data_IF_083817455729
#
_entry.id   IF_083817455729
#
_cell.length_a   1.000
_cell.length_b   1.000
_cell.length_c   1.000
_cell.angle_alpha   90.00
_cell.angle_beta   90.00
_cell.angle_gamma   90.00
#
_symmetry.space_group_name_H-M   'P 1'
#
loop_
_entity.id
_entity.type
_entity.pdbx_description
1 polymer ?
#
# COMPACT_ATOMS: atom_id res chain seq x y z
N UNK A 1 -7.43 -1.77 -6.66
CA UNK A 1 -7.48 -3.54 -6.85
C UNK A 1 -8.19 -4.28 -7.59
N UNK A 2 -9.38 -3.46 -8.17
CA UNK A 2 -10.28 -4.51 -8.96
C UNK A 2 -9.53 -5.10 -10.69
N UNK A 3 -8.91 -4.56 -10.96
CA UNK A 3 -8.03 -5.11 -12.56
C UNK A 3 -7.36 -5.56 -12.05
N UNK A 4 -6.04 -5.96 -10.90
CA UNK A 4 -5.15 -7.31 -10.58
C UNK A 4 -5.92 -8.94 -10.43
N UNK A 5 -6.91 -8.38 -9.57
CA UNK A 5 -8.07 -9.76 -8.99
C UNK A 5 -8.16 -10.32 -10.58
N UNK A 6 -8.87 -9.28 -11.21
CA UNK A 6 -9.09 -9.96 -12.65
C UNK A 6 -7.93 -10.75 -13.50
N UNK A 7 -6.93 -9.77 -13.63
CA UNK A 7 -5.87 -10.42 -14.31
C UNK A 7 -4.90 -11.69 -13.34
N UNK A 8 -5.41 -12.00 -12.15
CA UNK A 8 -5.06 -13.50 -11.31
C UNK A 8 -5.31 -14.37 -11.63
N UNK A 9 -7.31 -13.91 -11.39
CA UNK A 9 -8.40 -14.90 -11.05
C UNK A 9 -8.69 -15.71 -12.44
N UNK A 10 -8.57 -14.49 -13.91
CA UNK A 10 -9.47 -14.47 -15.01
C UNK A 10 -8.41 -16.62 -15.26
N UNK A 11 -6.93 -16.26 -15.58
CA UNK A 11 -6.32 -17.37 -16.23
C UNK A 11 -6.30 -18.55 -15.16
N UNK A 12 -6.84 -18.58 -14.53
CA UNK A 12 -6.86 -19.61 -13.28
C UNK A 12 -8.46 -20.39 -13.55
N UNK A 13 -9.11 -19.36 -13.52
CA UNK A 13 -10.92 -19.97 -13.56
C UNK A 13 -10.40 -20.61 -15.18
N UNK A 14 -10.11 -20.01 -16.47
CA UNK A 14 -10.19 -20.81 -17.79
C UNK A 14 -8.98 -21.75 -16.94
N UNK A 15 -7.89 -22.00 -16.84
CA UNK A 15 -7.24 -22.95 -16.38
C UNK A 15 -8.03 -24.51 -16.12
N UNK A 16 -8.70 -23.72 -15.22
CA UNK A 16 -9.54 -24.94 -14.36
C UNK A 16 -10.57 -25.97 -15.87
N UNK A 17 -11.49 -25.03 -15.88
CA UNK A 17 -12.03 -25.02 -17.28
C UNK A 17 -11.90 -25.55 -18.45
N UNK A 18 -10.36 -25.00 -18.89
CA UNK A 18 -9.65 -26.60 -19.58
C UNK A 18 -9.24 -27.66 -19.33
N UNK A 19 -9.04 -27.95 -18.11
CA UNK A 19 -8.47 -28.98 -17.08
C UNK A 19 -9.88 -30.04 -17.23
N UNK A 20 -11.02 -29.49 -16.83
CA UNK A 20 -12.22 -30.46 -16.54
C UNK A 20 -12.78 -30.49 -18.04
N UNK A 21 -12.89 -29.61 -19.60
CA UNK A 21 -12.93 -30.39 -20.66
C UNK A 21 -12.12 -31.19 -21.01
N UNK A 22 -10.61 -31.38 -20.77
CA UNK A 22 -9.51 -31.87 -21.19
C UNK A 22 -10.05 -33.28 -20.16
N UNK A 23 -10.49 -33.16 -18.88
CA UNK A 23 -10.75 -34.73 -18.39
C UNK A 23 -12.06 -35.17 -18.86
N UNK A 24 -13.03 -34.76 -19.90
CA UNK A 24 -14.13 -35.42 -20.49
C UNK A 24 -13.90 -36.16 -21.54
N UNK A 25 -12.61 -35.84 -22.22
CA UNK A 25 -12.24 -36.37 -23.21
C UNK A 25 -11.42 -37.90 -22.72
N UNK A 26 -12.61 -39.15 -23.51
CA UNK A 26 -12.26 -40.10 -23.22
C UNK A 26 -10.65 -40.52 -23.87
N UNK A 27 -9.67 -41.84 -23.58
CA UNK A 27 -8.91 -42.38 -23.78
C UNK A 27 -8.03 -42.21 -24.95
N UNK A 28 -9.18 -42.40 -26.08
CA UNK A 28 -9.00 -42.14 -28.10
C UNK A 28 -8.54 -41.23 -28.46
N UNK A 29 -8.97 -40.23 -27.47
CA UNK A 29 -8.51 -38.56 -27.82
C UNK A 29 -7.23 -38.17 -27.04
N UNK A 30 -6.23 -39.04 -26.56
CA UNK A 30 -5.30 -38.15 -25.62
C UNK A 30 -4.48 -36.92 -25.85
N UNK A 31 -4.34 -36.43 -27.10
CA UNK A 31 -3.77 -35.98 -27.91
C UNK A 31 -4.60 -34.44 -27.77
N UNK A 32 -6.10 -34.46 -27.91
CA UNK A 32 -6.80 -33.30 -27.19
C UNK A 32 -6.18 -33.08 -26.05
N UNK A 33 -6.87 -34.45 -25.02
CA UNK A 33 -6.61 -34.04 -23.90
C UNK A 33 -5.49 -33.12 -23.36
N UNK A 34 -4.06 -33.29 -23.84
CA UNK A 34 -3.03 -32.85 -23.61
C UNK A 34 -2.95 -31.71 -24.19
N UNK A 35 -3.33 -31.62 -25.00
CA UNK A 35 -3.67 -30.25 -26.23
C UNK A 35 -4.58 -29.25 -25.29
N UNK A 36 -5.24 -29.42 -24.54
CA UNK A 36 -5.88 -28.70 -23.62
C UNK A 36 -5.53 -28.03 -22.12
N UNK A 37 -4.54 -29.25 -21.35
CA UNK A 37 -4.24 -29.75 -20.01
C UNK A 37 -2.66 -29.02 -20.10
N UNK A 38 -1.59 -28.87 -21.38
CA UNK A 38 -0.81 -28.14 -21.29
C UNK A 38 -0.97 -26.16 -21.25
N UNK A 39 -2.25 -25.70 -22.27
CA UNK A 39 -1.93 -24.95 -21.86
C UNK A 39 -2.60 -24.16 -20.57
N UNK A 40 -3.69 -25.04 -19.87
CA UNK A 40 -3.98 -24.66 -17.93
C UNK A 40 -3.11 -24.32 -17.60
N UNK A 41 -1.82 -25.70 -17.96
CA UNK A 41 -0.69 -25.38 -16.94
C UNK A 41 -0.08 -24.22 -17.04
N UNK A 42 0.28 -23.84 -18.11
CA UNK A 42 0.54 -22.52 -18.39
C UNK A 42 0.27 -21.18 -18.12
N UNK A 43 -1.26 -21.25 -17.77
CA UNK A 43 -2.10 -20.17 -17.32
C UNK A 43 -2.00 -20.25 -15.99
N UNK A 44 -1.93 -21.63 -14.97
CA UNK A 44 -1.60 -22.10 -13.59
C UNK A 44 -0.18 -20.67 -13.27
N UNK A 45 0.97 -21.39 -14.35
CA UNK A 45 2.53 -20.78 -13.82
C UNK A 45 2.05 -19.35 -14.09
N UNK A 46 1.61 -18.70 -15.19
CA UNK A 46 1.61 -17.24 -15.49
C UNK A 46 0.84 -16.72 -14.26
N UNK A 47 -0.35 -17.02 -13.45
CA UNK A 47 -0.86 -16.03 -12.81
C UNK A 47 -0.25 -16.44 -11.21
N UNK A 48 0.55 -17.37 -11.29
CA UNK A 48 1.88 -17.27 -10.16
C UNK A 48 3.00 -16.24 -10.18
N UNK A 49 3.16 -16.63 -11.21
CA UNK A 49 4.58 -15.88 -11.74
C UNK A 49 3.99 -14.25 -11.70
N UNK A 50 2.80 -13.73 -12.08
CA UNK A 50 1.87 -12.57 -11.65
C UNK A 50 2.32 -11.67 -10.17
N UNK A 51 1.39 -13.16 -9.68
CA UNK A 51 0.92 -12.54 -7.83
C UNK A 51 2.25 -12.93 -7.33
N UNK A 52 3.65 -13.94 -7.65
CA UNK A 52 4.96 -13.51 -6.68
C UNK A 52 5.30 -12.55 -7.32
N UNK A 53 5.60 -11.43 -8.58
CA UNK A 53 6.57 -10.16 -8.71
C UNK A 53 5.48 -9.52 -8.08
N UNK A 54 4.14 -9.32 -8.12
CA UNK A 54 3.01 -8.49 -7.39
C UNK A 54 3.47 -8.17 -5.98
N UNK A 55 3.50 -9.42 -5.08
CA UNK A 55 3.50 -9.73 -4.07
C UNK A 55 5.42 -9.12 -3.55
N UNK A 56 6.11 -9.36 -4.15
CA UNK A 56 7.67 -9.01 -4.40
C UNK A 56 7.63 -7.40 -4.25
N UNK A 57 7.08 -7.08 -5.15
CA UNK A 57 7.28 -5.48 -5.49
C UNK A 57 6.67 -5.19 -4.28
N UNK A 58 5.16 -5.33 -3.51
CA UNK A 58 4.82 -4.46 -2.32
C UNK A 58 5.25 -4.72 -1.40
N UNK A 59 6.46 -6.18 -1.11
CA UNK A 59 7.41 -6.18 -0.08
C UNK A 59 8.04 -5.19 0.11
N UNK A 60 9.04 -5.15 -1.03
CA UNK A 60 9.83 -4.20 -1.24
C UNK A 60 9.65 -2.57 -1.34
N UNK A 61 8.34 -2.54 -1.51
CA UNK A 61 7.89 -0.87 -1.27
C UNK A 61 7.35 -0.95 0.45
N UNK A 62 6.86 -1.49 0.88
CA UNK A 62 6.80 -1.84 2.25
C UNK A 62 7.35 -1.57 3.25
N UNK A 63 8.79 -2.37 2.70
CA UNK A 63 10.37 -1.65 3.07
C UNK A 63 11.06 -0.26 2.79
N UNK A 64 10.74 -0.04 2.23
CA UNK A 64 10.79 1.62 1.42
C UNK A 64 10.19 2.65 2.57
N UNK A 65 8.98 2.13 3.40
CA UNK A 65 8.17 3.39 3.80
C UNK A 65 8.43 2.97 5.22
N UNK A 66 8.78 1.56 5.49
CA UNK A 66 9.61 1.43 7.09
C UNK A 66 10.91 2.06 7.66
N UNK A 67 10.75 3.27 8.83
CA UNK A 67 11.97 3.51 9.17
C UNK A 67 11.60 4.81 10.14
N UNK A 68 12.67 5.66 10.47
CA UNK A 68 12.01 7.00 11.32
C UNK A 68 12.02 8.21 10.86
N UNK A 69 11.40 9.00 10.81
CA UNK A 69 11.67 9.97 9.80
C UNK A 69 11.11 11.17 10.54
N UNK A 70 11.48 12.54 10.79
CA UNK A 70 11.69 13.70 11.06
C UNK A 70 10.91 14.83 10.69
N UNK A 71 9.94 15.18 11.17
CA UNK A 71 8.88 16.70 10.42
C UNK A 71 10.37 17.40 9.80
N UNK A 72 10.06 17.93 9.04
CA UNK A 72 10.49 18.48 8.23
C UNK A 72 9.54 19.76 8.17
N UNK A 73 10.19 20.95 9.28
CA UNK A 73 9.84 22.09 9.52
C UNK A 73 9.31 23.36 8.14
N UNK A 74 10.18 22.91 7.11
CA UNK A 74 9.80 24.03 5.60
C UNK A 74 8.98 23.32 5.06
N UNK A 75 8.88 22.36 4.77
CA UNK A 75 8.24 21.10 3.87
C UNK A 75 6.59 21.44 4.36
N UNK A 76 6.41 21.34 5.91
CA UNK A 76 4.94 21.58 6.75
C UNK A 76 4.42 23.25 6.99
N UNK A 77 3.30 23.29 6.70
CA UNK A 77 2.23 24.46 6.70
C UNK A 77 1.84 24.30 8.16
N UNK A 78 2.79 24.59 9.26
CA UNK A 78 2.02 24.74 10.71
C UNK A 78 1.40 25.83 10.79
N UNK A 79 0.72 26.51 10.19
CA UNK A 79 0.29 28.08 10.07
C UNK A 79 -0.81 27.69 11.71
N UNK A 80 -0.64 28.76 12.66
CA UNK A 80 -1.38 28.69 14.29
C UNK A 80 -0.26 28.53 15.28
N UNK A 81 0.56 27.75 15.08
CA UNK A 81 1.18 27.11 15.38
C UNK A 81 3.10 27.80 15.27
N UNK A 82 3.51 27.41 16.45
CA UNK A 82 5.54 27.76 16.51
C UNK A 82 5.66 26.74 16.08
N UNK A 83 6.35 26.40 14.66
CA UNK A 83 7.43 25.12 14.38
C UNK A 83 8.32 24.91 15.38
N UNK A 84 9.35 25.81 15.89
CA UNK A 84 10.25 25.50 16.58
C UNK A 84 9.84 24.78 17.68
N UNK A 85 8.80 24.64 17.95
CA UNK A 85 8.11 23.25 19.32
C UNK A 85 8.08 21.90 19.07
N UNK A 86 8.03 21.60 17.54
CA UNK A 86 7.83 20.57 17.01
C UNK A 86 9.04 20.20 16.05
N UNK A 87 10.18 20.59 16.60
CA UNK A 87 11.31 20.07 16.11
C UNK A 87 11.65 18.61 16.37
N UNK A 88 11.27 17.51 17.42
CA UNK A 88 11.34 16.96 17.78
C UNK A 88 10.75 15.59 17.36
N UNK A 89 9.66 16.21 16.61
CA UNK A 89 8.25 15.59 16.22
C UNK A 89 9.20 14.31 15.01
N UNK A 90 8.85 13.47 15.22
CA UNK A 90 9.48 12.05 14.78
C UNK A 90 8.05 10.90 14.46
N UNK A 91 7.93 10.23 13.08
CA UNK A 91 7.25 9.36 12.67
C UNK A 91 7.71 7.89 12.66
N UNK A 92 7.40 6.92 13.41
CA UNK A 92 8.27 6.04 13.24
C UNK A 92 7.14 4.60 12.80
N UNK A 93 7.38 4.03 11.62
CA UNK A 93 6.99 3.54 10.71
C UNK A 93 7.98 1.93 10.98
N UNK A 94 7.07 1.12 11.53
CA UNK A 94 7.67 -0.32 11.68
C UNK A 94 7.25 -1.50 10.56
N UNK A 95 8.16 -2.64 10.38
CA UNK A 95 7.95 -3.98 9.57
C UNK A 95 6.37 -4.47 9.84
N UNK A 96 6.51 -4.46 11.36
CA UNK A 96 5.52 -5.43 11.65
C UNK A 96 3.81 -4.32 11.24
N UNK A 97 4.02 -3.49 10.49
CA UNK A 97 3.14 -2.69 10.29
C UNK A 97 2.25 -2.11 11.05
N UNK A 98 2.98 -1.52 12.19
CA UNK A 98 2.30 -0.63 13.51
C UNK A 98 3.20 1.01 12.89
N UNK A 99 3.15 1.59 13.46
CA UNK A 99 3.26 3.14 13.49
C UNK A 99 3.13 4.12 14.80
N UNK A 100 4.19 5.18 15.02
CA UNK A 100 3.97 5.99 16.31
C UNK A 100 4.52 7.42 15.61
N UNK A 101 3.58 8.18 15.86
CA UNK A 101 4.11 9.88 16.41
C UNK A 101 4.32 10.07 17.71
N UNK A 102 5.75 10.78 17.84
CA UNK A 102 6.08 10.98 19.14
C UNK A 102 6.93 12.12 18.96
N UNK A 103 6.21 13.57 19.77
CA UNK A 103 5.06 13.44 21.36
C UNK A 103 4.04 13.29 20.31
N UNK A 104 3.19 13.06 21.00
CA UNK A 104 1.93 13.99 20.70
C UNK A 104 1.41 15.01 19.94
N UNK A 105 0.49 15.60 19.31
CA UNK A 105 0.33 16.81 18.76
C UNK A 105 -0.80 17.16 18.23
N UNK A 106 -1.39 18.27 18.91
CA UNK A 106 -3.19 18.76 17.75
C UNK A 106 -3.60 18.39 16.85
N UNK A 107 -2.66 18.61 16.00
CA UNK A 107 -3.15 18.04 14.32
C UNK A 107 -2.97 17.17 13.84
N UNK A 108 -2.10 16.02 14.29
CA UNK A 108 -2.55 14.88 13.99
C UNK A 108 -3.71 13.89 14.41
N UNK A 109 -4.36 13.03 13.64
CA UNK A 109 -5.67 12.64 14.02
C UNK A 109 -5.37 11.13 14.89
N UNK A 110 -3.90 10.66 14.46
CA UNK A 110 -3.69 9.10 15.06
C UNK A 110 -2.07 9.21 14.88
N UNK A 111 -1.77 9.18 16.47
CA UNK A 111 -0.48 9.34 17.08
C UNK A 111 -0.07 7.61 17.11
N UNK A 112 -0.80 6.91 16.92
CA UNK A 112 -0.13 5.51 17.05
C UNK A 112 -1.27 4.67 16.41
N UNK A 113 -0.69 3.55 15.74
CA UNK A 113 -1.73 2.51 15.53
C UNK A 113 -1.31 1.83 14.32
N UNK A 114 -1.88 0.89 13.39
CA UNK A 114 -1.45 0.08 12.22
C UNK A 114 -1.59 1.17 10.90
N UNK A 115 -0.60 0.72 10.23
CA UNK A 115 -0.59 0.99 9.16
C UNK A 115 -0.61 0.18 7.67
N UNK A 116 -1.12 0.71 6.56
CA UNK A 116 -1.31 -0.46 5.26
C UNK A 116 -0.88 0.86 4.29
N UNK A 117 -0.48 0.00 3.05
CA UNK A 117 -0.54 0.44 1.91
C UNK A 117 -1.62 0.59 0.81
N UNK A 118 -1.99 1.40 0.40
CA UNK A 118 -3.18 1.29 -0.58
C UNK A 118 -2.60 1.53 -2.23
N UNK A 119 -1.72 2.05 -2.53
CA UNK A 119 -1.63 2.63 -4.04
C UNK A 119 -0.69 2.93 -4.43
N UNK A 120 0.14 2.42 -5.34
CA UNK A 120 1.79 2.25 -6.29
C UNK A 120 1.24 3.58 -6.87
N UNK A 121 0.70 3.77 -7.98
CA UNK A 121 0.51 5.37 -8.20
C UNK A 121 0.42 6.15 -8.09
N UNK A 122 -0.33 6.58 -6.77
CA UNK A 122 -0.70 7.85 -5.78
C UNK A 122 0.57 7.90 -4.88
N UNK A 123 1.21 6.66 -4.78
CA UNK A 123 2.28 6.58 -3.12
C UNK A 123 1.02 6.55 -1.87
N UNK A 124 0.27 6.07 -1.92
CA UNK A 124 -0.70 6.44 -0.99
C UNK A 124 -0.64 5.33 0.19
N UNK A 125 -0.53 5.90 1.32
CA UNK A 125 -0.72 5.03 2.51
C UNK A 125 -1.82 5.66 3.61
N UNK A 126 -2.39 4.49 4.51
CA UNK A 126 -3.52 4.61 5.28
C UNK A 126 -3.31 4.33 6.44
N UNK A 127 -2.77 5.69 7.83
CA UNK A 127 -2.88 5.11 8.98
C UNK A 127 -4.07 5.21 9.69
N UNK A 128 -4.47 3.39 10.84
CA UNK A 128 -5.41 3.27 11.07
C UNK A 128 -5.16 3.49 12.53
N UNK A 129 -5.88 4.08 13.60
CA UNK A 129 -6.02 4.29 14.78
C UNK A 129 -7.18 3.26 15.35
N UNK A 130 -7.16 4.11 16.98
CA UNK A 130 -8.66 3.12 17.72
C UNK A 130 -9.84 3.36 16.89
N UNK A 131 -10.32 4.52 16.24
CA UNK A 131 -11.51 5.17 16.37
C UNK A 131 -10.91 5.79 14.66
N UNK A 132 -9.97 6.72 13.97
CA UNK A 132 -9.84 6.72 13.41
C UNK A 132 -8.74 6.66 12.34
N UNK A 133 -9.46 6.84 10.78
CA UNK A 133 -8.18 6.40 9.86
C UNK A 133 -7.71 7.61 9.29
N UNK A 134 -6.29 7.83 8.85
CA UNK A 134 -5.84 8.91 8.10
C UNK A 134 -4.86 8.64 6.74
N UNK A 135 -5.19 9.61 5.75
CA UNK A 135 -4.77 9.14 4.10
C UNK A 135 -3.82 9.79 3.82
N UNK A 136 -2.97 9.45 3.25
CA UNK A 136 -1.20 10.02 3.80
C UNK A 136 -0.47 9.89 2.27
N UNK A 137 0.01 10.50 1.82
CA UNK A 137 1.16 10.25 0.61
C UNK A 137 2.34 9.48 1.61
N UNK A 138 2.61 8.81 1.05
CA UNK A 138 3.90 7.81 1.46
C UNK A 138 4.82 7.24 0.77
N UNK A 139 6.43 7.50 0.38
CA UNK A 139 7.60 7.45 -0.50
C UNK A 139 8.47 6.66 0.35
N UNK A 140 9.43 6.40 -0.20
CA UNK A 140 11.29 6.15 0.44
C UNK A 140 11.48 7.09 1.46
N UNK A 141 10.99 8.44 0.98
CA UNK A 141 11.85 9.65 1.36
C UNK A 141 11.21 10.25 2.30
N UNK A 142 9.84 10.65 2.39
CA UNK A 142 8.67 11.23 3.32
C UNK A 142 7.47 11.10 3.37
N UNK A 143 7.04 10.89 4.25
CA UNK A 143 5.84 10.76 4.50
C UNK A 143 4.20 12.19 4.58
N UNK A 144 3.59 12.42 4.38
CA UNK A 144 2.65 13.67 4.14
C UNK A 144 1.28 13.73 4.58
N UNK A 145 1.47 14.42 5.32
CA UNK A 145 -0.33 14.33 6.13
C UNK A 145 -1.05 15.41 5.45
N UNK A 146 -2.14 15.47 4.36
CA UNK A 146 -2.86 16.25 4.22
C UNK A 146 -3.90 16.46 5.11
N UNK A 147 -4.53 17.69 5.78
CA UNK A 147 -5.18 17.65 6.45
C UNK A 147 -5.82 18.65 5.64
N UNK A 148 -7.73 17.96 6.29
CA UNK A 148 -8.56 19.14 5.37
C UNK A 148 -8.76 20.59 6.28
N UNK A 149 -8.90 21.47 4.96
CA UNK A 149 -9.18 22.72 5.00
C UNK A 149 -10.39 22.67 5.29
N UNK A 150 -11.01 23.43 6.39
CA UNK A 150 -12.59 23.78 6.86
C UNK A 150 -12.47 24.89 6.14
N UNK A 151 -13.04 25.24 5.02
CA UNK A 151 -13.79 26.68 4.26
C UNK A 151 -13.67 27.36 5.35
N UNK A 152 -12.71 28.47 5.35
CA UNK A 152 -12.78 29.50 6.03
C UNK A 152 -11.86 29.99 7.30
N UNK A 153 -10.86 28.73 7.76
CA UNK A 153 -10.23 29.20 8.13
C UNK A 153 -8.82 29.58 7.92
N UNK A 154 -7.96 30.09 7.47
CA UNK A 154 -6.55 31.18 7.45
C UNK A 154 -5.33 30.33 8.77
N UNK A 155 -5.79 29.88 9.36
CA UNK A 155 -5.16 29.47 10.48
C UNK A 155 -5.13 28.22 11.01
N UNK A 156 -4.59 27.25 10.22
CA UNK A 156 -4.85 25.53 10.01
C UNK A 156 -3.60 25.25 9.70
N UNK A 157 -3.34 23.87 9.95
CA UNK A 157 -1.96 23.08 9.39
C UNK A 157 -3.16 22.42 8.17
N UNK A 158 -2.01 22.84 7.08
CA UNK A 158 -3.03 22.66 5.67
C UNK A 158 -1.88 21.02 5.06
N UNK A 159 -0.75 21.09 5.21
CA UNK A 159 0.32 19.86 5.32
C UNK A 159 1.32 19.65 6.30
N UNK A 160 1.92 18.74 6.56
CA UNK A 160 2.47 17.91 7.34
C UNK A 160 3.40 17.07 6.80
N UNK A 161 4.71 17.20 6.71
CA UNK A 161 6.00 16.64 5.88
C UNK A 161 6.93 16.14 6.87
N UNK A 162 7.23 14.68 6.80
CA UNK A 162 8.18 13.72 7.74
C UNK A 162 9.01 13.64 6.83
N UNK A 163 10.22 13.76 7.01
CA UNK A 163 11.57 12.93 5.90
C UNK A 163 12.19 11.97 6.77
N UNK A 164 12.60 11.26 5.79
CA UNK A 164 13.42 10.25 6.26
C UNK A 164 14.33 10.23 7.53
N UNK A 165 15.12 10.34 8.49
CA UNK A 165 16.14 10.06 8.63
C UNK A 165 17.34 8.92 8.19
N UNK A 166 18.28 10.37 7.43
CA UNK A 166 19.71 8.96 7.14
C UNK A 166 20.19 8.60 8.38
#
# INVERSE_FOLDING_TARGET
MEMLGLLIFGPVFLGIILLIVGFLFKNRWIVIRYLLWIPALLLFCFSFWINYNHNSKLKKYEKELTGVFKINLERSNLRGYSPEKYNTLTLVVRDDNTFEVSPAVPFIKVDKGNWSFKDFELSSAVLEGDNDEEYVNATGDYWQFNLPSPRGNENQVERIVFNRMK
#
